data_IF_986548459716
#
_entry.id   IF_986548459716
#
_cell.length_a   1.000
_cell.length_b   1.000
_cell.length_c   1.000
_cell.angle_alpha   90.00
_cell.angle_beta   90.00
_cell.angle_gamma   90.00
#
_symmetry.space_group_name_H-M   'P 1'
#
loop_
_entity.id
_entity.type
_entity.pdbx_description
1 polymer ?
#
# COMPACT_ATOMS: atom_id res chain seq x y z
N UNK A 1 0.14 -32.32 -41.02
CA UNK A 1 0.38 -33.36 -40.22
C UNK A 1 1.99 -33.03 -39.22
N UNK A 2 1.79 -32.23 -38.37
CA UNK A 2 2.91 -32.09 -37.13
C UNK A 2 4.40 -31.31 -37.67
N UNK A 3 4.52 -30.24 -36.77
CA UNK A 3 4.44 -29.78 -35.77
C UNK A 3 6.41 -30.51 -35.53
N UNK A 4 6.96 -29.03 -35.75
CA UNK A 4 8.25 -29.08 -34.59
C UNK A 4 8.58 -27.67 -34.27
N UNK A 5 8.13 -27.18 -33.23
CA UNK A 5 9.10 -26.97 -31.92
C UNK A 5 10.18 -26.77 -31.91
N UNK A 6 10.05 -25.17 -31.44
CA UNK A 6 11.00 -24.19 -31.17
C UNK A 6 10.62 -23.59 -29.65
N UNK A 7 11.08 -24.65 -28.56
CA UNK A 7 10.80 -24.71 -27.11
C UNK A 7 11.15 -23.63 -26.27
N UNK A 8 10.36 -22.62 -26.04
CA UNK A 8 10.56 -21.35 -25.53
C UNK A 8 10.28 -22.34 -23.69
N UNK A 9 11.55 -22.66 -23.08
CA UNK A 9 11.92 -22.99 -22.06
C UNK A 9 12.37 -21.87 -21.50
N UNK A 10 11.99 -20.62 -20.94
CA UNK A 10 12.79 -20.11 -19.91
C UNK A 10 12.22 -19.82 -19.18
N UNK A 11 12.09 -20.52 -18.19
CA UNK A 11 12.16 -20.09 -16.03
C UNK A 11 10.60 -19.49 -15.88
N UNK A 12 9.14 -20.12 -15.98
CA UNK A 12 8.38 -20.11 -14.65
C UNK A 12 9.38 -20.94 -14.05
N UNK A 13 10.18 -20.35 -12.62
CA UNK A 13 10.23 -20.84 -11.49
C UNK A 13 9.34 -20.84 -10.63
N UNK A 14 8.78 -20.90 -10.13
CA UNK A 14 7.85 -21.09 -8.90
C UNK A 14 8.65 -21.35 -7.76
N UNK A 15 9.33 -20.19 -7.47
CA UNK A 15 10.52 -20.53 -6.01
C UNK A 15 9.29 -19.46 -5.31
N UNK A 16 8.42 -20.09 -4.00
CA UNK A 16 8.55 -19.73 -2.63
C UNK A 16 9.61 -19.73 -2.10
N UNK A 17 10.10 -18.91 -2.45
CA UNK A 17 12.41 -18.44 -1.37
C UNK A 17 12.11 -17.08 -1.28
N UNK A 18 12.15 -17.23 0.17
CA UNK A 18 12.72 -15.55 0.68
C UNK A 18 13.01 -14.25 0.02
N UNK A 19 11.95 -13.49 -0.62
CA UNK A 19 11.95 -12.31 -0.96
C UNK A 19 12.48 -11.15 -0.36
N UNK A 20 14.23 -11.65 -0.50
CA UNK A 20 15.11 -10.81 -0.40
C UNK A 20 15.67 -10.11 -2.07
N UNK A 21 14.49 -9.65 -2.69
CA UNK A 21 14.96 -9.78 -4.18
C UNK A 21 15.85 -7.60 -3.41
N UNK A 22 17.06 -7.58 -3.96
CA UNK A 22 17.84 -6.26 -3.84
C UNK A 22 17.32 -5.64 -4.71
N UNK A 23 17.19 -4.31 -4.15
CA UNK A 23 16.37 -3.36 -4.90
C UNK A 23 17.31 -2.77 -5.56
N UNK A 24 17.21 -2.62 -6.50
CA UNK A 24 18.20 -2.35 -7.55
C UNK A 24 18.97 -0.76 -7.17
N UNK A 25 20.11 -1.00 -7.27
CA UNK A 25 20.96 0.29 -6.94
C UNK A 25 20.92 1.44 -7.97
N UNK A 26 20.39 1.29 -9.61
CA UNK A 26 20.57 2.09 -10.45
C UNK A 26 19.01 2.18 -10.89
N UNK A 27 18.26 3.29 -10.90
CA UNK A 27 16.68 3.74 -11.54
C UNK A 27 17.21 3.22 -13.04
N UNK A 28 15.76 2.65 -13.50
CA UNK A 28 15.45 2.50 -15.08
C UNK A 28 15.46 3.75 -15.72
N UNK A 29 15.96 3.87 -16.97
CA UNK A 29 15.55 5.06 -17.17
C UNK A 29 14.17 4.90 -17.76
N UNK A 30 13.09 5.83 -17.82
CA UNK A 30 11.90 5.87 -18.58
C UNK A 30 12.19 5.78 -20.54
N UNK A 31 11.02 5.35 -20.61
CA UNK A 31 10.87 5.21 -22.32
C UNK A 31 10.82 6.40 -22.85
N UNK A 32 11.38 6.75 -24.07
CA UNK A 32 11.32 7.76 -24.89
C UNK A 32 10.37 7.39 -25.25
N UNK A 33 9.34 6.98 -25.57
CA UNK A 33 8.36 6.77 -26.56
C UNK A 33 6.70 6.93 -25.04
N UNK A 34 7.24 7.17 -24.24
CA UNK A 34 6.61 7.00 -22.66
C UNK A 34 5.28 8.65 -22.62
N UNK A 35 4.09 8.41 -22.56
CA UNK A 35 3.33 10.00 -22.84
C UNK A 35 2.61 9.93 -21.55
N UNK A 36 2.06 8.85 -20.46
CA UNK A 36 1.74 9.01 -19.45
C UNK A 36 1.98 7.69 -18.91
N UNK A 37 2.93 8.25 -17.49
CA UNK A 37 3.06 7.53 -16.42
C UNK A 37 2.30 7.10 -15.32
N UNK A 38 1.55 6.07 -14.86
CA UNK A 38 0.28 5.97 -13.52
C UNK A 38 1.24 5.38 -11.97
N UNK A 39 1.54 5.73 -11.36
CA UNK A 39 2.12 5.43 -9.83
C UNK A 39 1.30 5.21 -8.75
N UNK A 40 1.25 3.97 -8.29
CA UNK A 40 0.68 4.27 -7.13
C UNK A 40 0.82 3.52 -6.30
N UNK A 41 0.79 4.39 -4.80
CA UNK A 41 1.81 3.83 -3.34
C UNK A 41 0.58 4.07 -2.20
N UNK A 42 0.87 2.82 -1.59
CA UNK A 42 0.56 2.67 0.08
C UNK A 42 1.12 3.88 0.61
N UNK A 43 0.41 4.15 1.85
CA UNK A 43 0.59 5.35 2.70
C UNK A 43 2.51 5.11 3.12
N UNK A 44 3.11 5.68 3.50
CA UNK A 44 4.56 5.16 4.70
C UNK A 44 3.66 4.76 5.95
N UNK A 45 4.64 4.51 6.53
CA UNK A 45 4.48 3.50 7.76
C UNK A 45 3.64 4.68 8.74
N UNK A 46 2.89 3.70 9.33
CA UNK A 46 2.02 4.70 10.23
C UNK A 46 1.79 4.34 11.67
N UNK A 47 1.29 4.54 12.94
CA UNK A 47 0.57 4.30 13.92
C UNK A 47 -0.10 3.62 14.01
N UNK A 48 -0.73 2.25 14.74
CA UNK A 48 -1.47 1.50 14.92
C UNK A 48 -3.05 2.13 15.11
N UNK A 49 -3.80 1.12 15.10
CA UNK A 49 -5.39 1.39 15.62
C UNK A 49 -5.32 1.86 16.63
N UNK A 50 -4.89 0.69 17.84
CA UNK A 50 -5.09 0.53 18.55
C UNK A 50 -3.32 0.37 19.74
N UNK A 51 -2.94 1.41 20.34
CA UNK A 51 -1.41 0.89 20.94
C UNK A 51 -1.71 -0.02 22.33
N UNK A 52 -0.90 -0.72 22.50
CA UNK A 52 -0.53 -1.37 23.63
C UNK A 52 0.16 -0.54 25.28
N UNK A 53 -0.63 -0.82 25.70
CA UNK A 53 -0.97 0.57 27.07
C UNK A 53 -0.12 0.31 28.35
N UNK A 54 0.71 -0.64 27.83
CA UNK A 54 1.70 -1.09 29.14
C UNK A 54 3.31 -0.50 29.32
N UNK A 55 3.33 0.44 28.23
CA UNK A 55 4.94 1.15 28.23
C UNK A 55 4.58 2.89 28.52
N UNK A 56 5.29 3.07 28.98
CA UNK A 56 5.71 4.52 29.30
C UNK A 56 6.58 5.06 27.49
N UNK A 57 5.36 5.19 26.82
CA UNK A 57 5.54 5.48 25.31
C UNK A 57 7.03 6.73 24.80
N UNK A 58 7.50 6.28 24.08
CA UNK A 58 8.81 6.93 23.84
C UNK A 58 8.34 7.39 22.30
N UNK A 59 7.11 6.93 21.55
CA UNK A 59 6.52 7.33 20.22
C UNK A 59 5.25 6.90 20.31
N UNK A 60 4.86 7.54 19.08
CA UNK A 60 3.28 7.20 19.37
C UNK A 60 2.38 9.14 19.67
N UNK A 61 3.67 9.75 19.74
CA UNK A 61 2.95 10.94 19.89
C UNK A 61 2.20 11.51 18.29
N UNK A 62 2.51 11.14 17.69
CA UNK A 62 1.44 12.06 16.59
C UNK A 62 -0.04 11.55 16.58
N UNK A 63 -0.11 10.20 17.36
CA UNK A 63 -1.57 10.04 17.40
C UNK A 63 -1.66 8.40 16.45
N UNK A 64 -3.27 7.75 16.76
CA UNK A 64 -3.70 6.63 16.15
C UNK A 64 -3.98 6.89 14.84
N UNK A 65 -3.35 5.68 13.81
CA UNK A 65 -3.34 5.88 12.76
C UNK A 65 -2.17 7.11 11.85
N UNK A 66 -1.79 7.82 12.42
CA UNK A 66 -0.86 8.92 12.06
C UNK A 66 0.60 8.57 11.66
N UNK A 67 0.55 9.33 9.94
CA UNK A 67 2.30 9.29 9.95
C UNK A 67 3.12 9.20 10.62
N UNK A 68 4.08 8.57 10.95
CA UNK A 68 5.62 8.47 11.45
C UNK A 68 6.17 9.14 10.92
N UNK A 69 7.42 9.39 11.47
CA UNK A 69 8.75 10.39 11.09
C UNK A 69 9.33 8.86 10.22
N UNK A 70 9.47 7.78 10.42
CA UNK A 70 9.88 6.75 9.53
C UNK A 70 8.57 6.87 7.96
N UNK A 71 7.78 6.87 7.90
CA UNK A 71 7.01 6.81 7.29
C UNK A 71 7.07 8.47 5.68
N UNK A 72 7.48 9.35 7.01
CA UNK A 72 7.79 10.91 6.11
C UNK A 72 8.92 10.42 5.63
N UNK A 73 9.83 9.88 5.91
CA UNK A 73 11.24 9.58 5.14
C UNK A 73 11.42 8.46 3.93
N UNK A 74 10.26 7.86 4.05
CA UNK A 74 9.90 6.60 2.92
C UNK A 74 9.17 7.65 1.89
N UNK A 75 8.35 8.39 1.81
CA UNK A 75 7.96 8.60 1.08
C UNK A 75 8.56 9.76 0.50
N UNK A 76 9.49 10.88 1.20
CA UNK A 76 10.70 11.39 0.43
C UNK A 76 11.12 10.90 0.05
N UNK A 77 12.00 9.69 0.52
CA UNK A 77 13.02 8.89 -0.76
C UNK A 77 12.25 8.46 -1.47
N UNK A 78 10.77 8.13 -1.70
CA UNK A 78 10.18 7.47 -3.07
C UNK A 78 10.13 8.89 -4.22
N UNK A 79 9.49 9.78 -3.20
CA UNK A 79 9.27 11.41 -4.46
C UNK A 79 10.48 11.88 -5.21
N UNK A 80 11.81 11.29 -4.20
CA UNK A 80 13.14 11.75 -5.19
C UNK A 80 13.50 10.53 -5.99
N UNK A 81 13.21 9.29 -5.74
CA UNK A 81 13.30 8.19 -7.01
C UNK A 81 12.31 8.35 -8.07
N UNK A 82 11.34 8.91 -7.96
CA UNK A 82 10.22 9.03 -8.71
C UNK A 82 10.60 10.10 -9.57
N UNK A 83 11.07 11.72 -8.85
CA UNK A 83 11.62 12.79 -9.98
C UNK A 83 12.85 12.08 -11.27
N UNK A 84 13.61 11.08 -9.97
CA UNK A 84 14.87 10.70 -11.53
C UNK A 84 14.20 10.22 -12.51
N UNK A 85 13.19 8.92 -12.36
CA UNK A 85 12.30 8.08 -13.40
C UNK A 85 11.64 9.26 -14.16
N UNK A 86 10.94 9.95 -14.18
CA UNK A 86 10.18 10.89 -14.75
C UNK A 86 9.84 12.40 -14.82
N UNK A 87 11.21 12.68 -14.33
CA UNK A 87 11.51 14.13 -14.19
C UNK A 87 11.47 14.27 -15.57
N UNK A 88 12.40 13.48 -17.15
CA UNK A 88 12.69 13.55 -18.59
C UNK A 88 10.98 14.03 -18.68
N UNK A 89 9.93 14.06 -18.49
CA UNK A 89 8.60 14.25 -18.83
C UNK A 89 7.48 14.95 -18.76
N UNK A 90 8.24 15.61 -17.03
CA UNK A 90 7.14 16.78 -16.33
C UNK A 90 8.75 18.27 -16.13
N UNK A 91 7.83 19.26 -15.57
CA UNK A 91 8.27 20.54 -16.09
C UNK A 91 9.46 20.21 -14.42
N UNK A 92 10.03 21.15 -13.70
CA UNK A 92 10.97 20.99 -12.78
C UNK A 92 9.56 21.68 -11.33
N UNK A 93 9.14 22.62 -11.72
CA UNK A 93 7.87 22.75 -11.41
C UNK A 93 6.13 21.82 -11.35
N UNK A 94 5.56 22.11 -10.58
CA UNK A 94 4.25 21.39 -10.55
C UNK A 94 3.24 22.20 -11.77
N UNK A 95 2.96 21.76 -12.48
CA UNK A 95 2.17 22.00 -13.58
C UNK A 95 0.97 21.32 -13.84
N UNK A 96 -0.37 22.11 -13.67
CA UNK A 96 -1.70 21.66 -13.37
C UNK A 96 -2.12 21.01 -14.59
N UNK A 97 -1.56 21.37 -15.40
CA UNK A 97 -1.81 20.29 -17.08
C UNK A 97 -0.72 19.18 -17.13
N UNK A 98 -0.09 19.18 -16.62
CA UNK A 98 1.20 17.83 -17.02
C UNK A 98 0.78 16.61 -15.23
N UNK A 99 -0.23 16.97 -14.18
CA UNK A 99 0.11 16.30 -13.23
C UNK A 99 -1.06 16.45 -12.56
N UNK A 100 -2.02 14.71 -12.58
CA UNK A 100 -3.18 14.84 -11.35
C UNK A 100 -2.92 13.77 -10.32
N UNK A 101 -3.21 14.21 -9.10
CA UNK A 101 -2.79 13.53 -7.82
C UNK A 101 -3.92 13.12 -6.85
N UNK A 102 -3.90 12.03 -6.68
CA UNK A 102 -5.23 11.28 -6.04
C UNK A 102 -4.61 10.83 -4.41
N UNK A 103 -5.31 10.85 -3.10
CA UNK A 103 -5.13 10.49 -2.32
C UNK A 103 -6.62 10.19 -1.18
N UNK A 104 -6.54 8.62 -0.33
CA UNK A 104 -7.46 8.71 0.07
C UNK A 104 -7.38 9.44 1.22
N UNK A 105 -9.20 9.34 2.04
CA UNK A 105 -9.20 10.80 3.22
C UNK A 105 -8.33 10.44 4.25
N UNK A 106 -7.75 9.06 4.68
CA UNK A 106 -6.90 9.13 5.15
C UNK A 106 -5.58 9.60 5.73
N UNK A 107 -5.61 10.66 6.99
CA UNK A 107 -4.72 11.43 7.41
C UNK A 107 -3.01 11.23 6.75
N UNK A 108 -2.56 9.54 7.18
CA UNK A 108 -1.27 8.99 6.70
C UNK A 108 -1.13 9.04 5.02
N UNK A 109 -2.35 9.14 4.93
CA UNK A 109 -2.29 8.80 2.88
C UNK A 109 -2.18 10.13 2.04
N UNK A 110 -2.84 11.20 3.29
CA UNK A 110 -2.47 12.86 2.55
C UNK A 110 -1.08 13.09 3.31
N UNK A 111 -1.01 13.44 4.05
CA UNK A 111 1.03 13.01 4.35
C UNK A 111 1.83 12.87 3.59
N UNK A 112 1.54 11.57 3.66
CA UNK A 112 2.57 10.62 2.78
C UNK A 112 2.33 11.20 1.11
N UNK A 113 1.29 11.54 0.42
CA UNK A 113 1.28 12.41 -0.66
C UNK A 113 2.35 13.67 -0.29
N UNK A 114 1.59 14.42 0.20
CA UNK A 114 3.00 16.10 0.33
C UNK A 114 4.12 15.52 0.85
N UNK A 115 4.85 14.46 1.19
CA UNK A 115 6.05 14.36 1.81
C UNK A 115 6.95 13.84 0.22
N UNK A 116 5.78 13.19 -0.45
CA UNK A 116 6.53 12.34 -2.02
C UNK A 116 6.50 14.12 -2.72
N UNK A 117 5.67 14.17 -2.62
CA UNK A 117 5.49 15.63 -3.58
C UNK A 117 6.95 16.66 -2.91
N UNK A 118 7.42 17.05 -1.65
CA UNK A 118 8.51 17.32 -1.53
C UNK A 118 9.77 17.00 -1.94
N UNK A 119 9.86 15.63 -2.15
CA UNK A 119 10.42 14.76 -2.88
C UNK A 119 10.98 14.89 -4.32
N UNK A 120 9.63 15.46 -4.71
CA UNK A 120 9.37 15.43 -6.43
C UNK A 120 9.69 16.29 -6.56
N UNK A 121 9.39 17.34 -6.11
CA UNK A 121 9.36 18.53 -6.70
C UNK A 121 9.72 20.50 -5.54
N UNK A 122 11.22 19.71 -5.84
CA UNK A 122 12.19 21.08 -4.66
C UNK A 122 11.72 22.17 -5.58
N UNK A 123 11.78 23.25 -4.98
CA UNK A 123 11.00 24.31 -5.79
C UNK A 123 11.81 24.99 -6.58
N UNK A 124 11.71 25.37 -7.84
CA UNK A 124 12.63 25.82 -8.82
C UNK A 124 12.18 27.19 -9.04
N UNK A 125 12.42 28.04 -9.81
CA UNK A 125 12.12 29.19 -10.49
C UNK A 125 11.09 29.68 -9.74
N UNK A 126 10.04 29.67 -10.29
CA UNK A 126 8.33 30.48 -9.77
C UNK A 126 8.17 29.86 -8.65
N UNK A 127 8.24 28.21 -8.58
CA UNK A 127 8.10 27.48 -6.89
C UNK A 127 8.34 27.87 -5.67
N UNK A 128 9.94 28.96 -6.00
CA UNK A 128 10.62 29.48 -5.09
C UNK A 128 10.16 30.82 -4.31
N UNK A 129 8.92 30.48 -3.54
CA UNK A 129 8.21 31.32 -2.70
C UNK A 129 8.57 31.68 -1.77
N UNK A 130 9.22 31.33 -1.25
CA UNK A 130 10.18 31.24 0.30
C UNK A 130 11.95 30.69 -0.32
N UNK A 131 12.73 31.84 0.34
CA UNK A 131 14.01 30.93 0.28
C UNK A 131 14.52 30.29 0.95
N UNK A 132 14.08 30.42 2.59
CA UNK A 132 14.19 29.76 3.77
C UNK A 132 13.95 28.48 3.93
N UNK A 133 12.47 27.93 2.95
CA UNK A 133 11.94 26.49 2.90
C UNK A 133 11.87 25.96 1.09
N UNK A 134 12.72 24.97 1.54
CA UNK A 134 12.67 24.30 -0.05
C UNK A 134 11.36 23.07 0.17
N UNK A 135 10.27 23.88 -0.22
CA UNK A 135 9.37 23.39 -0.47
C UNK A 135 8.12 24.33 -0.82
N UNK A 136 7.52 23.33 -1.93
CA UNK A 136 6.28 24.23 -2.70
C UNK A 136 5.06 23.15 -1.96
N UNK A 137 3.62 23.87 -2.44
CA UNK A 137 2.44 23.45 -2.45
C UNK A 137 2.28 22.91 -3.29
N UNK A 138 1.69 21.43 -3.33
CA UNK A 138 1.01 20.41 -4.45
C UNK A 138 0.01 20.32 -4.51
N UNK A 139 -1.00 20.68 -5.25
CA UNK A 139 -2.51 20.27 -4.80
C UNK A 139 -2.88 18.76 -5.12
N UNK A 140 -3.73 18.24 -4.18
CA UNK A 140 -4.12 17.00 -4.68
C UNK A 140 -5.48 16.66 -4.30
N UNK A 141 -6.12 15.38 -5.17
CA UNK A 141 -8.03 15.40 -4.89
C UNK A 141 -8.13 14.49 -3.79
N UNK A 142 -8.83 14.65 -2.68
CA UNK A 142 -9.19 13.30 -2.42
C UNK A 142 -10.37 12.57 -2.67
N UNK A 143 -10.40 11.04 -3.39
CA UNK A 143 -11.03 10.27 -3.78
C UNK A 143 -10.97 8.50 -3.26
N UNK A 144 -12.08 8.56 -1.86
CA UNK A 144 -12.19 7.11 -1.32
C UNK A 144 -12.60 6.30 -2.23
N UNK A 145 -13.76 6.73 -2.98
CA UNK A 145 -14.44 5.85 -4.11
C UNK A 145 -13.42 4.55 -4.91
N UNK A 146 -12.21 5.54 -5.48
CA UNK A 146 -11.10 4.62 -6.16
C UNK A 146 -10.22 4.46 -5.30
N UNK A 147 -10.08 4.75 -3.94
CA UNK A 147 -8.30 4.61 -3.34
C UNK A 147 -9.02 3.75 -1.87
N UNK A 148 -10.25 3.67 -1.54
CA UNK A 148 -10.63 3.60 -0.07
C UNK A 148 -11.96 2.93 -0.24
N UNK A 149 -12.58 1.87 -1.41
CA UNK A 149 -14.09 1.98 -1.61
C UNK A 149 -14.78 1.47 -0.48
N UNK A 150 -14.13 0.55 0.65
CA UNK A 150 -14.83 0.02 1.58
C UNK A 150 -15.44 1.21 2.81
N UNK A 151 -14.35 2.29 2.84
CA UNK A 151 -14.50 3.25 3.53
C UNK A 151 -15.98 3.92 3.10
N UNK A 152 -16.83 3.99 2.22
CA UNK A 152 -17.30 5.06 1.62
C UNK A 152 -18.68 4.85 1.78
N UNK A 153 -19.36 6.36 2.69
CA UNK A 153 -20.52 6.70 3.37
C UNK A 153 -21.40 6.10 2.15
N UNK A 154 -22.15 5.13 1.96
CA UNK A 154 -23.59 5.11 1.27
C UNK A 154 -23.39 4.00 -0.22
N UNK A 155 -22.55 3.28 0.19
CA UNK A 155 -22.23 2.27 -0.90
C UNK A 155 -22.61 1.08 -0.31
N UNK A 156 -23.40 0.19 -0.24
CA UNK A 156 -24.15 -1.05 0.10
C UNK A 156 -23.14 -2.31 -0.41
N UNK A 157 -22.93 -1.92 -1.25
CA UNK A 157 -22.36 -3.45 -2.12
C UNK A 157 -20.92 -3.34 -1.75
N UNK A 158 -20.23 -2.28 -1.35
CA UNK A 158 -18.78 -2.48 -0.38
C UNK A 158 -19.15 -2.97 0.61
N UNK A 159 -19.89 -2.34 1.34
CA UNK A 159 -20.24 -2.92 2.72
C UNK A 159 -20.89 -3.73 3.27
N UNK A 160 -21.63 -5.09 2.05
CA UNK A 160 -21.98 -5.70 2.32
C UNK A 160 -20.85 -7.25 1.39
N UNK A 161 -19.55 -6.73 0.68
CA UNK A 161 -18.55 -6.97 0.44
C UNK A 161 -17.14 -7.37 1.58
N UNK A 162 -17.71 -6.64 2.91
CA UNK A 162 -16.58 -5.98 3.61
C UNK A 162 -16.64 -6.66 5.30
N UNK A 163 -17.80 -6.10 5.59
CA UNK A 163 -18.35 -7.07 6.35
C UNK A 163 -18.11 -8.49 6.72
N UNK A 164 -18.25 -9.52 6.21
CA UNK A 164 -17.63 -11.03 6.82
C UNK A 164 -16.40 -10.69 7.13
N UNK A 165 -15.27 -9.59 6.34
CA UNK A 165 -13.97 -9.31 6.51
C UNK A 165 -13.33 -8.86 7.99
N UNK A 166 -14.45 -8.08 8.03
CA UNK A 166 -14.31 -7.06 9.22
C UNK A 166 -14.69 -7.95 10.94
N UNK A 167 -16.08 -8.63 10.94
CA UNK A 167 -16.38 -9.76 11.51
C UNK A 167 -15.84 -11.07 11.89
N UNK A 168 -14.55 -11.40 10.69
CA UNK A 168 -14.52 -12.82 11.10
C UNK A 168 -15.49 -13.76 10.52
N UNK A 169 -15.95 -13.65 9.37
CA UNK A 169 -17.14 -14.72 9.08
C UNK A 169 -17.07 -15.15 8.48
N UNK A 170 -15.64 -14.83 6.82
CA UNK A 170 -15.22 -15.69 6.25
C UNK A 170 -14.99 -17.33 6.80
N UNK A 171 -15.72 -18.16 5.62
CA UNK A 171 -15.06 -19.55 6.44
C UNK A 171 -13.35 -19.57 6.83
N UNK A 172 -12.31 -19.11 5.79
CA UNK A 172 -10.84 -19.47 6.16
C UNK A 172 -10.55 -18.51 7.24
N UNK A 173 -11.44 -17.21 7.40
CA UNK A 173 -11.33 -16.70 8.74
C UNK A 173 -11.48 -16.81 10.34
N UNK A 174 -12.90 -17.72 9.51
CA UNK A 174 -13.19 -18.89 10.84
C UNK A 174 -12.14 -19.65 10.99
N UNK A 175 -12.01 -20.38 10.15
CA UNK A 175 -10.56 -21.65 10.44
C UNK A 175 -9.38 -20.93 10.94
N UNK A 176 -9.32 -19.69 10.71
CA UNK A 176 -7.65 -19.14 10.91
C UNK A 176 -7.96 -18.72 12.73
N UNK A 177 -9.28 -18.40 13.16
CA UNK A 177 -10.10 -18.04 14.75
C UNK A 177 -9.89 -19.14 15.14
N UNK A 178 -10.33 -20.13 14.75
CA UNK A 178 -10.75 -21.61 15.58
C UNK A 178 -9.13 -22.08 15.76
N UNK A 179 -8.18 -22.33 14.79
CA UNK A 179 -6.66 -22.99 14.57
C UNK A 179 -5.74 -22.38 15.61
N UNK A 180 -5.87 -20.87 15.48
CA UNK A 180 -4.81 -20.43 16.39
C UNK A 180 -5.79 -19.48 17.88
N UNK A 181 -6.98 -20.63 18.14
CA UNK A 181 -7.60 -20.21 19.54
C UNK A 181 -6.67 -19.71 20.91
N UNK A 182 -5.63 -20.51 21.16
CA UNK A 182 -4.69 -20.15 22.08
C UNK A 182 -3.90 -18.85 22.05
N UNK A 183 -3.71 -18.69 20.52
CA UNK A 183 -2.90 -16.72 20.48
C UNK A 183 -3.96 -16.01 21.36
N UNK A 184 -5.44 -16.31 20.66
CA UNK A 184 -5.88 -15.23 20.72
C UNK A 184 -6.61 -14.84 21.98
N UNK A 185 -6.67 -16.12 22.97
CA UNK A 185 -6.80 -16.49 24.65
C UNK A 185 -5.54 -15.88 25.16
N UNK A 186 -4.19 -15.67 24.33
CA UNK A 186 -3.04 -15.13 25.11
C UNK A 186 -3.35 -13.96 24.69
N UNK A 187 -3.45 -13.25 23.66
CA UNK A 187 -3.29 -11.65 23.43
C UNK A 187 -4.15 -11.60 24.24
N UNK A 188 -5.35 -12.02 24.15
CA UNK A 188 -7.15 -11.25 25.08
C UNK A 188 -5.99 -11.15 26.35
N UNK A 189 -5.84 -12.10 27.21
CA UNK A 189 -5.11 -12.11 28.33
C UNK A 189 -3.93 -11.05 28.86
N UNK A 190 -3.29 -10.80 28.03
CA UNK A 190 -2.28 -10.01 28.64
C UNK A 190 -2.39 -8.34 28.09
N UNK A 191 -3.72 -8.26 26.89
CA UNK A 191 -4.30 -6.52 26.67
C UNK A 191 -5.28 -6.59 26.91
N UNK A 192 -6.19 -7.25 27.24
CA UNK A 192 -7.59 -7.34 27.26
C UNK A 192 -8.63 -6.99 26.17
N UNK A 193 -7.96 -7.40 24.69
CA UNK A 193 -8.57 -7.14 24.30
C UNK A 193 -9.34 -8.38 23.44
N UNK A 194 -10.28 -8.27 22.34
CA UNK A 194 -11.27 -8.64 22.02
C UNK A 194 -10.31 -10.30 21.05
N UNK A 195 -10.87 -11.49 21.48
CA UNK A 195 -10.24 -12.83 20.62
C UNK A 195 -10.65 -12.59 19.15
N UNK A 196 -10.01 -11.51 18.29
CA UNK A 196 -9.98 -11.45 16.88
C UNK A 196 -9.07 -11.07 16.19
N UNK A 197 -9.31 -11.31 14.46
CA UNK A 197 -8.31 -11.11 14.20
C UNK A 197 -7.25 -9.93 14.00
N UNK A 198 -8.86 -8.77 13.96
CA UNK A 198 -8.08 -7.12 14.22
C UNK A 198 -7.50 -7.08 15.46
N UNK A 199 -7.56 -7.82 16.56
CA UNK A 199 -6.80 -7.27 17.98
C UNK A 199 -5.51 -8.22 17.44
N UNK A 200 -5.04 -9.73 16.92
CA UNK A 200 -3.93 -9.90 16.91
C UNK A 200 -3.06 -8.83 15.91
N UNK A 201 -3.89 -8.72 14.43
CA UNK A 201 -3.24 -7.48 13.79
C UNK A 201 -2.74 -5.74 14.35
N UNK A 202 -3.51 -6.02 15.34
CA UNK A 202 -3.15 -4.35 16.09
C UNK A 202 -2.02 -5.13 17.03
N UNK A 203 -1.86 -6.03 17.48
CA UNK A 203 -0.60 -6.45 18.36
C UNK A 203 0.48 -7.04 17.27
N UNK A 204 0.28 -6.83 15.86
CA UNK A 204 1.21 -7.13 15.88
C UNK A 204 2.07 -5.72 14.96
N UNK A 205 0.94 -4.74 14.44
CA UNK A 205 1.45 -3.08 14.59
C UNK A 205 2.07 -2.70 15.52
N UNK A 206 1.66 -2.64 16.81
CA UNK A 206 2.54 -2.60 17.82
C UNK A 206 4.03 -3.02 17.69
N UNK A 207 4.07 -4.67 17.63
CA UNK A 207 5.39 -4.81 17.56
C UNK A 207 6.31 -4.40 16.67
N UNK A 208 5.57 -4.11 15.20
CA UNK A 208 6.46 -3.99 13.84
C UNK A 208 6.65 -2.20 14.69
N UNK A 209 6.14 -1.43 15.14
CA UNK A 209 6.03 0.00 15.51
C UNK A 209 7.29 0.30 16.77
N UNK A 210 7.28 -0.55 17.81
CA UNK A 210 8.42 -0.83 19.10
C UNK A 210 9.36 -1.16 18.51
N UNK A 211 9.92 -2.16 17.41
CA UNK A 211 10.73 -2.63 17.40
C UNK A 211 11.66 -1.06 15.89
N UNK A 212 11.03 -0.72 15.47
CA UNK A 212 11.39 0.81 14.47
C UNK A 212 11.56 2.08 15.26
N UNK A 213 11.11 2.26 16.65
CA UNK A 213 11.46 3.23 17.65
C UNK A 213 12.22 2.31 18.46
N UNK A 214 13.13 0.95 17.95
CA UNK A 214 14.20 0.47 19.43
C UNK A 214 13.29 0.80 21.09
N UNK A 215 12.35 0.71 21.17
CA UNK A 215 11.14 1.18 22.15
C UNK A 215 11.37 -1.00 22.87
N UNK A 216 11.39 -1.24 24.41
CA UNK A 216 11.46 -2.48 24.75
C UNK A 216 10.20 -3.47 24.27
N UNK A 217 10.54 -4.49 23.90
CA UNK A 217 8.78 -5.32 23.92
C UNK A 217 8.20 -5.69 25.66
N UNK A 218 7.03 -6.32 25.75
CA UNK A 218 6.63 -6.41 26.98
C UNK A 218 7.09 -7.69 27.25
N UNK A 219 7.29 -8.11 28.83
CA UNK A 219 7.81 -8.98 28.94
C UNK A 219 7.37 -10.46 28.50
N UNK A 220 6.08 -9.88 28.70
CA UNK A 220 5.15 -11.59 28.09
C UNK A 220 5.42 -11.97 26.56
N UNK A 221 6.23 -10.99 25.74
CA UNK A 221 6.33 -11.13 24.69
C UNK A 221 7.68 -11.98 24.46
N UNK A 222 8.70 -10.72 25.60
CA UNK A 222 10.01 -11.45 25.39
C UNK A 222 10.57 -12.41 25.92
N UNK A 223 9.58 -12.99 26.93
CA UNK A 223 9.64 -14.49 27.84
C UNK A 223 8.19 -14.67 27.99
N UNK A 224 7.74 -15.53 26.94
CA UNK A 224 6.19 -15.63 27.44
C UNK A 224 6.76 -17.08 28.17
N UNK A 225 5.06 -16.69 29.01
CA UNK A 225 5.07 -17.69 30.55
C UNK A 225 4.29 -19.21 29.59
N UNK A 226 3.92 -19.26 28.54
CA UNK A 226 3.03 -20.13 27.81
C UNK A 226 3.87 -21.16 27.38
N UNK A 227 3.64 -22.80 27.42
CA UNK A 227 4.28 -24.33 27.14
C UNK A 227 4.10 -24.29 25.93
N UNK A 228 3.08 -23.56 25.52
CA UNK A 228 2.84 -23.73 23.47
C UNK A 228 3.84 -22.48 22.82
N UNK A 229 4.32 -21.29 23.17
CA UNK A 229 4.77 -19.79 22.92
C UNK A 229 6.36 -19.92 23.16
N UNK A 230 7.42 -19.93 22.60
CA UNK A 230 8.29 -19.55 22.62
C UNK A 230 8.46 -18.04 22.05
N UNK A 231 9.57 -17.27 22.52
CA UNK A 231 9.53 -15.76 22.04
C UNK A 231 10.08 -15.96 20.63
N UNK A 232 10.43 -16.79 19.78
CA UNK A 232 10.35 -16.32 18.30
C UNK A 232 8.78 -17.38 17.89
N UNK A 233 8.65 -18.12 17.99
CA UNK A 233 6.71 -18.57 17.88
C UNK A 233 6.07 -17.64 17.53
N UNK A 234 6.12 -17.25 18.84
CA UNK A 234 4.75 -16.42 19.54
C UNK A 234 4.95 -15.03 18.60
N UNK A 235 5.82 -14.51 17.92
CA UNK A 235 6.41 -13.13 17.19
C UNK A 235 5.81 -13.57 15.67
N UNK A 236 6.48 -14.87 15.79
CA UNK A 236 6.26 -15.81 13.90
C UNK A 236 4.46 -15.35 13.83
N UNK A 237 4.03 -16.22 15.21
CA UNK A 237 2.54 -16.45 14.56
C UNK A 237 1.68 -15.03 15.04
N UNK A 238 1.91 -14.14 15.71
CA UNK A 238 1.38 -12.62 15.65
C UNK A 238 1.59 -12.33 14.81
N UNK A 239 2.80 -12.09 13.83
CA UNK A 239 3.09 -11.42 12.18
C UNK A 239 2.45 -12.13 11.14
N UNK A 240 1.71 -12.80 11.16
CA UNK A 240 1.24 -13.55 10.29
C UNK A 240 -0.40 -12.72 9.91
N UNK A 241 -0.83 -12.61 11.88
CA UNK A 241 -2.30 -11.63 11.69
C UNK A 241 -1.67 -9.87 10.81
N UNK A 242 -0.23 -9.59 10.71
CA UNK A 242 -0.23 -8.57 9.88
C UNK A 242 -1.21 -8.41 8.53
N UNK A 243 -2.18 -6.96 8.98
CA UNK A 243 -2.88 -6.88 7.69
C UNK A 243 -3.89 -7.80 7.17
N UNK A 244 -3.98 -8.74 8.02
CA UNK A 244 -4.87 -9.95 7.64
C UNK A 244 -6.36 -9.72 6.94
N UNK A 245 -6.85 -8.78 7.69
CA UNK A 245 -7.93 -8.04 6.98
C UNK A 245 -8.09 -7.58 5.55
N UNK A 246 -6.99 -7.11 5.44
CA UNK A 246 -7.14 -6.37 3.86
C UNK A 246 -6.25 -6.88 2.53
N UNK A 247 -5.43 -8.04 3.43
CA UNK A 247 -5.18 -8.97 2.79
C UNK A 247 -6.39 -10.08 1.92
N UNK A 248 -6.82 -10.66 3.07
CA UNK A 248 -8.23 -11.07 2.57
C UNK A 248 -9.52 -10.32 2.00
N UNK A 249 -9.61 -9.17 1.83
CA UNK A 249 -10.32 -8.62 0.46
C UNK A 249 -9.40 -8.66 -0.91
N UNK A 250 -8.59 -8.45 -0.85
CA UNK A 250 -7.57 -9.01 -1.99
C UNK A 250 -7.39 -10.38 -2.28
N UNK A 251 -7.66 -11.70 -1.80
CA UNK A 251 -8.92 -12.68 -2.15
C UNK A 251 -9.95 -13.09 -2.13
N UNK A 252 -10.78 -12.26 -1.80
CA UNK A 252 -12.05 -12.84 -1.38
C UNK A 252 -13.44 -12.19 -3.02
N UNK A 253 -13.65 -12.94 -3.67
CA UNK A 253 -13.76 -12.37 -4.81
C UNK A 253 -14.98 -11.07 -4.55
N UNK A 254 -15.75 -11.14 -4.03
CA UNK A 254 -16.92 -9.79 -3.79
C UNK A 254 -16.14 -8.55 -3.21
N UNK A 255 -14.92 -8.87 -2.43
CA UNK A 255 -14.11 -7.09 -1.73
C UNK A 255 -13.27 -7.13 -3.36
N UNK A 256 -12.74 -7.75 -3.39
CA UNK A 256 -11.40 -7.62 -4.63
C UNK A 256 -12.10 -7.01 -6.18
N UNK A 257 -13.22 -7.66 -6.29
CA UNK A 257 -13.86 -7.11 -7.96
C UNK A 257 -13.79 -5.63 -7.79
N UNK A 258 -14.87 -5.59 -6.40
CA UNK A 258 -15.59 -3.75 -5.96
C UNK A 258 -14.74 -2.61 -6.03
N UNK A 259 -13.76 -3.46 -4.75
CA UNK A 259 -12.64 -2.46 -4.52
C UNK A 259 -11.75 -2.27 -6.04
N UNK A 260 -11.36 -3.26 -6.63
CA UNK A 260 -9.79 -3.47 -7.45
C UNK A 260 -10.83 -2.86 -8.68
N UNK A 261 -12.34 -3.46 -9.18
CA UNK A 261 -12.44 -3.07 -10.47
C UNK A 261 -12.90 -1.71 -10.94
N UNK A 262 -13.45 -0.53 -9.36
CA UNK A 262 -13.81 0.57 -9.74
C UNK A 262 -12.29 1.62 -10.03
N UNK A 263 -11.54 0.92 -9.15
CA UNK A 263 -9.92 1.52 -9.90
C UNK A 263 -9.54 0.96 -10.93
N UNK A 264 -9.81 0.06 -11.48
CA UNK A 264 -9.21 -0.23 -12.83
C UNK A 264 -10.10 0.38 -14.00
N UNK A 265 -11.77 0.51 -13.40
CA UNK A 265 -12.43 0.98 -14.73
C UNK A 265 -11.69 2.55 -15.09
N UNK A 266 -11.64 3.08 -13.64
CA UNK A 266 -10.69 3.90 -13.60
C UNK A 266 -9.44 4.92 -14.08
N UNK A 267 -8.80 3.61 -13.90
CA UNK A 267 -7.41 3.48 -14.63
C UNK A 267 -7.93 3.51 -16.64
N UNK A 268 -8.55 2.40 -16.72
CA UNK A 268 -8.91 2.41 -18.39
C UNK A 268 -9.77 3.47 -18.76
N UNK A 269 -10.35 4.13 -18.25
CA UNK A 269 -11.30 5.71 -18.47
C UNK A 269 -9.90 6.63 -19.15
N UNK A 270 -8.95 6.31 -17.95
CA UNK A 270 -7.82 7.53 -18.35
C UNK A 270 -6.82 7.36 -19.39
N UNK A 271 -6.31 5.73 -19.49
CA UNK A 271 -5.53 5.20 -20.81
C UNK A 271 -6.55 5.24 -22.26
N UNK A 272 -8.17 5.36 -21.98
CA UNK A 272 -8.79 5.37 -23.31
C UNK A 272 -8.82 7.34 -23.83
N UNK A 273 -8.76 7.64 -22.61
CA UNK A 273 -9.01 9.39 -22.81
C UNK A 273 -7.61 10.17 -23.68
N UNK A 274 -6.75 9.43 -22.88
CA UNK A 274 -4.98 9.76 -23.26
C UNK A 274 -4.66 9.18 -25.00
N UNK A 275 -5.49 7.86 -25.28
CA UNK A 275 -5.28 7.64 -26.47
C UNK A 275 -6.31 8.44 -27.76
N UNK A 276 -7.18 8.76 -26.93
CA UNK A 276 -7.89 9.74 -27.98
C UNK A 276 -7.54 11.85 -28.00
N UNK A 277 -6.35 11.55 -27.30
CA UNK A 277 -5.79 13.07 -26.61
C UNK A 277 -7.01 14.05 -26.33
N UNK A 278 -7.75 13.34 -24.91
CA UNK A 278 -8.79 13.91 -24.09
C UNK A 278 -8.29 14.03 -23.29
N UNK A 279 -7.41 13.83 -22.84
CA UNK A 279 -6.45 13.65 -21.53
C UNK A 279 -4.94 14.09 -21.64
N UNK A 280 -4.14 15.24 -21.03
CA UNK A 280 -2.96 15.65 -21.49
C UNK A 280 -1.76 15.54 -20.41
N UNK A 281 -2.48 14.74 -19.28
CA UNK A 281 -1.45 14.41 -17.86
C UNK A 281 -0.52 13.72 -18.62
N UNK A 282 0.56 13.75 -18.07
CA UNK A 282 1.80 12.87 -18.07
C UNK A 282 2.02 12.25 -16.91
N UNK A 283 1.74 12.25 -15.92
CA UNK A 283 1.43 11.56 -14.59
C UNK A 283 0.67 11.57 -13.71
N UNK A 284 0.34 10.86 -13.68
CA UNK A 284 -1.13 10.67 -12.19
C UNK A 284 -0.66 9.37 -11.11
N UNK A 285 -0.60 10.05 -9.86
CA UNK A 285 -0.29 9.45 -8.63
C UNK A 285 -1.79 9.15 -7.85
N UNK A 286 -1.03 7.95 -6.91
CA UNK A 286 -2.41 7.37 -6.24
C UNK A 286 -1.65 6.71 -4.88
N UNK A 287 -2.25 7.76 -4.09
CA UNK A 287 -1.65 7.17 -2.47
C UNK A 287 -2.91 6.42 -1.77
N UNK A 288 -2.63 5.45 -1.24
CA UNK A 288 -3.55 4.85 -0.42
C UNK A 288 -3.77 3.87 0.98
N UNK A 289 -4.60 3.86 1.48
CA UNK A 289 -4.59 2.28 2.61
C UNK A 289 -4.31 1.36 2.23
N UNK A 290 -4.48 1.02 1.30
CA UNK A 290 -4.77 -0.64 0.46
C UNK A 290 -3.10 -0.53 -0.14
N UNK A 291 -2.39 -2.03 -0.32
CA UNK A 291 -1.55 -1.44 -1.55
C UNK A 291 -2.35 -2.16 -3.10
N UNK A 292 -1.60 -1.03 -3.98
CA UNK A 292 -1.95 -1.12 -5.26
C UNK A 292 -1.42 -2.48 -5.92
N UNK A 293 -0.05 -2.65 -5.74
CA UNK A 293 0.68 -3.60 -6.29
C UNK A 293 -0.45 -5.03 -6.16
N UNK A 294 -0.52 -5.28 -4.89
CA UNK A 294 -1.22 -7.09 -5.08
C UNK A 294 -2.92 -6.86 -5.88
N UNK A 295 -3.33 -5.40 -5.93
CA UNK A 295 -4.38 -5.14 -6.45
C UNK A 295 -4.57 -5.63 -8.12
N UNK A 296 -3.40 -5.04 -8.06
CA UNK A 296 -2.95 -5.08 -9.82
C UNK A 296 -2.65 -5.78 -10.51
N UNK A 297 -1.83 -7.30 -9.74
CA UNK A 297 -1.13 -8.01 -9.49
C UNK A 297 -2.09 -8.86 -10.33
N UNK A 298 -2.92 -9.06 -9.33
CA UNK A 298 -4.54 -10.30 -9.56
C UNK A 298 -5.19 -9.83 -10.58
N UNK A 299 -5.32 -8.79 -10.78
CA UNK A 299 -6.21 -8.12 -11.78
C UNK A 299 -5.88 -8.33 -13.45
N UNK A 300 -4.75 -7.87 -13.54
CA UNK A 300 -4.30 -8.09 -14.80
C UNK A 300 -3.23 -9.82 -14.33
N UNK A 301 -3.30 -10.40 -13.76
CA UNK A 301 -3.14 -12.18 -14.16
C UNK A 301 -4.27 -12.36 -14.66
N UNK A 302 -5.44 -12.16 -14.59
CA UNK A 302 -6.80 -12.12 -15.25
C UNK A 302 -7.02 -11.59 -16.69
N UNK A 303 -6.59 -10.72 -16.68
CA UNK A 303 -6.66 -9.91 -18.18
C UNK A 303 -5.58 -10.28 -19.25
N UNK A 304 -4.80 -11.52 -18.74
CA UNK A 304 -4.03 -12.04 -20.20
C UNK A 304 -4.55 -12.20 -21.64
N UNK A 305 -5.57 -11.22 -21.69
CA UNK A 305 -5.83 -11.25 -23.15
C UNK A 305 -6.06 -10.02 -23.81
N UNK A 306 -5.38 -8.81 -23.41
CA UNK A 306 -5.36 -7.16 -24.42
C UNK A 306 -4.17 -6.85 -24.38
N UNK A 307 -3.46 -7.64 -25.62
CA UNK A 307 -2.09 -7.22 -26.41
C UNK A 307 -2.57 -6.38 -27.24
N UNK A 308 -2.63 -4.73 -27.48
CA UNK A 308 -2.74 -4.01 -28.66
C UNK A 308 -1.87 -3.14 -28.21
N UNK A 309 -1.69 -2.21 -29.44
CA UNK A 309 -0.69 -1.10 -29.41
C UNK A 309 -0.59 -0.51 -28.21
N UNK A 310 -1.58 0.05 -27.48
CA UNK A 310 -1.21 0.82 -26.63
C UNK A 310 -0.27 0.72 -25.50
N UNK A 311 0.07 -0.57 -25.01
CA UNK A 311 0.82 -0.88 -23.96
C UNK A 311 2.51 -0.32 -24.23
N UNK A 312 2.58 0.31 -25.16
CA UNK A 312 3.95 0.40 -25.49
C UNK A 312 4.51 1.84 -24.73
N UNK A 313 3.30 2.57 -24.78
CA UNK A 313 3.37 4.22 -24.47
C UNK A 313 3.38 4.64 -22.82
N UNK A 314 2.67 3.65 -22.48
CA UNK A 314 2.49 3.70 -20.76
C UNK A 314 2.71 2.68 -19.68
N UNK A 315 4.02 3.62 -19.17
CA UNK A 315 4.33 2.27 -17.90
C UNK A 315 3.77 2.86 -16.48
N UNK A 316 3.54 1.77 -15.46
CA UNK A 316 2.28 1.86 -14.09
C UNK A 316 4.19 1.58 -13.66
N UNK A 317 4.95 2.49 -12.30
CA UNK A 317 5.43 2.53 -11.33
C UNK A 317 4.62 1.56 -9.74
N UNK A 318 5.01 0.73 -9.54
CA UNK A 318 4.70 0.36 -8.37
C UNK A 318 5.67 0.38 -7.00
#
# INVERSE_FOLDING_TARGET
MLLCWYVAIYCIVLSLEDDTQLTPETSITIDENAELILFGMRHGNRHPKKFLNKNSRIWGFEGVHELTQFGKREGFGFGKELREFVGPLVGNNYMQHEVTLYTSSANSCQMTLQVVMAGFYPPDTFAEWNHALEWSPVPYTINDLILETHSTLNCSATQRAWEPIIHDNLPELMDLTTTNAQLFDYIAKHTGWNRSIESASNLADNILEMNLYNASLPDWIERPTSEEFNKRSLKETIMMFLEKHSLTCVNYEPCRDITGGIWLNHILTILHNTAYGEQTQKLIGYVSVSFYDRKVTRIVGNCDKIQSRLLKSVQIAF
#
